data_IF_104695711762
#
_entry.id   IF_104695711762
#
_cell.length_a   1.000
_cell.length_b   1.000
_cell.length_c   1.000
_cell.angle_alpha   90.00
_cell.angle_beta   90.00
_cell.angle_gamma   90.00
#
_symmetry.space_group_name_H-M   'P 1'
#
loop_
_entity.id
_entity.type
_entity.pdbx_description
1 polymer ?
#
# COMPACT_ATOMS: atom_id res chain seq x y z
N UNK A 1 24.94 3.27 14.56
CA UNK A 1 24.01 1.97 14.32
C UNK A 1 25.09 1.19 15.04
N UNK A 2 26.65 1.35 14.81
CA UNK A 2 27.63 0.42 14.68
C UNK A 2 28.34 0.76 16.27
N UNK A 3 28.20 1.52 17.22
CA UNK A 3 27.92 0.90 18.72
C UNK A 3 26.87 0.13 19.11
N UNK A 4 25.75 -0.42 19.00
CA UNK A 4 25.37 -0.95 19.65
C UNK A 4 25.39 -2.52 19.72
N UNK A 5 25.63 -3.38 20.43
CA UNK A 5 26.06 -4.41 21.27
C UNK A 5 24.70 -5.48 20.91
N UNK A 6 24.10 -5.20 20.52
CA UNK A 6 22.40 -6.11 20.64
C UNK A 6 22.36 -6.25 19.26
N UNK A 7 21.31 -7.01 18.71
CA UNK A 7 20.70 -7.51 17.50
C UNK A 7 20.03 -6.41 16.75
N UNK A 8 20.31 -5.36 15.46
CA UNK A 8 19.23 -4.75 14.59
C UNK A 8 18.77 -5.94 13.59
N UNK A 9 17.40 -6.03 13.41
CA UNK A 9 16.55 -6.68 12.76
C UNK A 9 15.83 -5.66 12.02
N UNK A 10 15.36 -6.14 10.51
CA UNK A 10 15.42 -5.24 9.50
C UNK A 10 14.03 -6.34 9.13
N UNK A 11 12.90 -6.01 9.23
CA UNK A 11 11.01 -6.61 9.28
C UNK A 11 11.26 -7.10 7.96
N UNK A 12 11.58 -7.10 6.87
CA UNK A 12 11.61 -7.55 5.85
C UNK A 12 12.38 -9.12 5.29
N UNK A 13 13.63 -9.02 6.28
CA UNK A 13 14.93 -9.90 6.59
C UNK A 13 14.50 -10.36 7.85
N UNK A 14 13.54 -11.28 8.60
CA UNK A 14 13.58 -11.32 9.53
C UNK A 14 13.87 -12.82 9.90
N UNK A 15 14.99 -12.58 10.74
CA UNK A 15 15.71 -14.15 10.94
C UNK A 15 15.01 -15.34 11.52
N UNK A 16 14.88 -16.02 11.01
CA UNK A 16 13.99 -17.71 11.14
C UNK A 16 13.88 -17.88 12.47
N UNK A 17 15.23 -17.92 13.22
CA UNK A 17 15.64 -18.02 14.45
C UNK A 17 15.78 -16.84 15.84
N UNK A 18 14.88 -15.79 15.22
CA UNK A 18 15.22 -15.28 16.33
C UNK A 18 14.74 -14.91 17.52
N UNK A 19 15.15 -15.11 18.92
CA UNK A 19 15.02 -15.85 19.99
C UNK A 19 14.74 -14.33 20.98
N UNK A 20 13.57 -13.72 21.18
CA UNK A 20 13.24 -12.29 22.00
C UNK A 20 12.84 -12.46 23.25
N UNK A 21 12.20 -13.58 23.73
CA UNK A 21 11.92 -14.21 25.21
C UNK A 21 12.99 -13.09 26.31
N UNK A 22 12.16 -12.65 26.76
CA UNK A 22 12.27 -12.25 28.05
C UNK A 22 12.90 -10.65 27.88
N UNK A 23 13.60 -10.97 26.37
CA UNK A 23 14.91 -9.50 25.66
C UNK A 23 13.76 -7.95 25.99
N UNK A 24 14.03 -6.94 26.16
CA UNK A 24 14.09 -5.38 25.71
C UNK A 24 13.92 -5.56 24.03
N UNK A 25 13.21 -5.26 23.51
CA UNK A 25 13.00 -4.58 21.90
C UNK A 25 12.60 -3.52 21.94
N UNK A 26 13.04 -2.47 21.06
CA UNK A 26 13.11 -1.42 20.56
C UNK A 26 12.70 -1.47 19.27
N UNK A 27 11.51 -0.98 18.60
CA UNK A 27 10.82 -1.24 17.41
C UNK A 27 10.72 0.20 16.70
N UNK A 28 11.55 1.05 15.81
CA UNK A 28 11.41 2.06 15.46
C UNK A 28 10.89 2.20 14.12
N UNK A 29 9.50 3.00 14.15
CA UNK A 29 8.79 3.17 13.53
C UNK A 29 7.27 3.51 13.90
N UNK A 30 6.14 3.94 13.06
CA UNK A 30 4.79 4.35 13.49
C UNK A 30 3.73 3.70 12.04
N UNK A 31 4.06 2.92 11.39
CA UNK A 31 3.80 2.59 9.97
C UNK A 31 2.94 0.95 10.53
N UNK A 32 2.15 0.53 9.83
CA UNK A 32 1.81 -0.55 9.66
C UNK A 32 2.57 -1.79 10.22
N UNK A 33 4.03 -1.65 10.13
CA UNK A 33 4.86 -3.06 10.32
C UNK A 33 4.93 -2.82 12.00
N UNK A 34 5.31 -2.08 12.80
CA UNK A 34 5.27 -1.47 13.90
C UNK A 34 4.34 -1.58 14.47
N UNK A 35 3.10 -1.30 14.26
CA UNK A 35 1.22 -1.55 14.69
C UNK A 35 1.30 -2.78 14.77
N UNK A 36 1.82 -4.19 13.86
CA UNK A 36 1.36 -5.06 13.76
C UNK A 36 2.35 -6.18 14.80
N UNK A 37 3.99 -5.83 15.19
CA UNK A 37 4.94 -6.28 15.57
C UNK A 37 4.30 -6.20 16.75
N UNK A 38 4.16 -4.51 17.63
CA UNK A 38 4.24 -4.38 19.03
C UNK A 38 3.94 -5.71 19.53
N UNK A 39 2.16 -5.68 19.30
CA UNK A 39 1.55 -6.83 20.24
C UNK A 39 2.15 -8.05 20.00
N UNK A 40 1.96 -8.43 18.82
CA UNK A 40 2.65 -9.86 18.25
C UNK A 40 3.92 -9.97 19.43
N UNK A 41 5.22 -9.20 19.29
CA UNK A 41 6.42 -9.85 19.67
C UNK A 41 6.26 -9.92 21.36
N UNK A 42 5.00 -8.83 22.10
CA UNK A 42 4.77 -8.78 23.72
C UNK A 42 3.84 -10.35 23.72
N UNK A 43 3.31 -10.60 22.98
CA UNK A 43 2.76 -11.96 23.28
C UNK A 43 3.46 -12.94 22.88
N UNK A 44 4.47 -13.15 22.01
CA UNK A 44 5.31 -14.34 21.91
C UNK A 44 6.70 -14.05 23.03
N UNK A 45 6.09 -13.54 24.17
CA UNK A 45 7.27 -13.84 25.80
C UNK A 45 8.36 -12.31 25.25
N UNK A 46 8.27 -11.88 24.42
CA UNK A 46 9.50 -10.28 24.99
C UNK A 46 9.00 -9.51 26.13
N UNK A 47 10.50 -9.25 26.54
CA UNK A 47 9.92 -8.86 28.35
C UNK A 47 9.14 -7.46 28.32
N UNK A 48 9.82 -6.54 27.60
CA UNK A 48 9.10 -5.38 27.10
C UNK A 48 9.53 -5.12 25.45
N UNK A 49 8.63 -4.62 25.43
CA UNK A 49 8.66 -3.29 23.98
C UNK A 49 8.20 -2.11 23.69
N UNK A 50 8.98 -1.30 23.07
CA UNK A 50 9.26 0.39 23.13
C UNK A 50 8.83 0.29 21.56
N UNK A 51 7.62 0.74 21.11
CA UNK A 51 7.41 1.77 20.00
C UNK A 51 7.71 3.12 20.10
N UNK A 52 9.08 2.80 19.41
CA UNK A 52 9.80 4.38 19.32
C UNK A 52 9.44 5.05 17.87
N UNK A 53 8.60 5.85 18.05
CA UNK A 53 7.82 6.80 16.68
C UNK A 53 8.84 8.22 16.70
N UNK A 54 8.82 8.80 15.48
CA UNK A 54 9.34 10.27 15.31
C UNK A 54 7.56 11.41 15.17
N UNK A 55 6.85 10.26 14.56
CA UNK A 55 5.44 11.17 14.13
C UNK A 55 4.49 10.40 14.68
N UNK A 56 3.51 10.57 15.05
CA UNK A 56 2.42 9.50 15.19
C UNK A 56 1.61 9.50 14.09
N UNK A 57 0.83 8.13 13.50
CA UNK A 57 -0.24 7.89 12.32
C UNK A 57 -1.44 7.73 13.18
N UNK A 58 -2.33 8.07 12.27
CA UNK A 58 -3.90 7.53 12.51
C UNK A 58 -3.89 5.87 12.96
N UNK A 59 -4.90 5.78 14.04
CA UNK A 59 -4.71 4.30 14.26
C UNK A 59 -6.42 3.68 13.94
N UNK A 60 -6.90 2.88 13.47
CA UNK A 60 -8.40 2.60 13.69
C UNK A 60 -8.51 1.23 14.14
N UNK A 61 -9.32 0.74 15.38
CA UNK A 61 -9.44 -0.44 16.22
C UNK A 61 -10.71 -1.05 14.87
N UNK A 62 -10.28 -2.25 14.46
CA UNK A 62 -10.99 -3.02 13.40
C UNK A 62 -11.10 -4.53 14.19
N UNK A 63 -12.89 -5.34 14.34
CA UNK A 63 -13.00 -6.22 14.58
C UNK A 63 -12.03 -7.14 13.52
N UNK A 64 -11.21 -8.41 13.95
CA UNK A 64 -10.97 -9.23 13.50
C UNK A 64 -11.82 -10.05 12.59
N UNK A 65 -13.03 -10.36 12.70
CA UNK A 65 -14.78 -11.14 12.12
C UNK A 65 -15.20 -10.30 11.98
N UNK A 66 -15.74 -9.59 10.99
CA UNK A 66 -17.47 -9.13 10.50
C UNK A 66 -18.54 -9.75 11.14
N UNK A 67 -18.61 -9.48 12.27
CA UNK A 67 -19.87 -9.42 13.06
C UNK A 67 -21.36 -9.54 12.48
N UNK A 68 -21.37 -8.27 11.08
CA UNK A 68 -22.31 -8.83 10.26
C UNK A 68 -22.59 -9.92 8.96
N UNK A 69 -20.97 -9.45 8.37
CA UNK A 69 -20.97 -11.49 7.98
C UNK A 69 -21.32 -12.95 8.61
N UNK A 70 -20.73 -12.56 10.00
CA UNK A 70 -21.49 -13.53 10.98
C UNK A 70 -22.62 -13.72 11.47
N UNK A 71 -23.70 -12.60 11.33
CA UNK A 71 -25.07 -13.07 11.34
C UNK A 71 -25.80 -12.91 9.80
N UNK A 72 -25.03 -12.37 8.97
CA UNK A 72 -25.90 -12.78 7.55
C UNK A 72 -25.95 -14.32 6.77
N UNK A 73 -24.36 -14.92 7.15
CA UNK A 73 -24.44 -16.43 6.85
C UNK A 73 -24.98 -17.23 7.53
N UNK A 74 -25.86 -17.04 8.25
CA UNK A 74 -26.97 -17.91 9.31
C UNK A 74 -28.29 -17.93 8.60
N UNK A 75 -29.03 -16.75 7.67
CA UNK A 75 -29.69 -16.35 7.19
C UNK A 75 -29.65 -16.52 5.43
N UNK A 76 -28.48 -16.14 4.93
CA UNK A 76 -28.76 -16.60 3.49
C UNK A 76 -27.52 -17.32 3.03
N UNK A 77 -27.83 -18.37 1.74
CA UNK A 77 -26.67 -18.43 1.18
C UNK A 77 -24.78 -17.59 1.19
N UNK A 78 -23.65 -18.42 1.52
CA UNK A 78 -22.35 -18.07 1.32
C UNK A 78 -22.65 -17.05 0.46
N UNK A 79 -22.81 -17.46 -0.73
CA UNK A 79 -22.28 -16.19 -1.89
C UNK A 79 -23.16 -14.94 -1.71
N UNK A 80 -24.37 -15.45 -0.94
CA UNK A 80 -25.34 -13.74 -1.15
C UNK A 80 -24.95 -13.12 0.03
N UNK A 81 -24.71 -13.41 1.44
CA UNK A 81 -23.60 -12.80 2.42
C UNK A 81 -22.69 -12.21 1.88
N UNK A 82 -21.70 -13.34 1.50
CA UNK A 82 -20.06 -12.80 1.19
C UNK A 82 -20.55 -11.37 -0.27
N UNK A 83 -21.01 -11.30 -1.51
CA UNK A 83 -21.71 -10.15 -1.69
C UNK A 83 -22.08 -8.97 -1.18
N UNK A 84 -22.84 -8.93 -0.36
CA UNK A 84 -23.59 -8.13 0.61
C UNK A 84 -22.29 -7.49 1.39
N UNK A 85 -21.99 -8.37 2.10
CA UNK A 85 -20.79 -8.08 2.92
C UNK A 85 -19.65 -7.17 2.32
N UNK A 86 -19.08 -7.91 1.00
CA UNK A 86 -18.29 -6.63 0.45
C UNK A 86 -18.68 -5.41 -0.11
N UNK A 87 -20.08 -5.49 -0.78
CA UNK A 87 -20.74 -4.33 -1.25
C UNK A 87 -20.51 -3.43 -0.03
N UNK A 88 -20.90 -3.42 1.31
CA UNK A 88 -21.50 -3.12 2.33
C UNK A 88 -19.73 -2.07 2.62
N UNK A 89 -18.68 -3.43 2.77
CA UNK A 89 -17.46 -2.49 3.52
C UNK A 89 -16.69 -1.69 2.70
N UNK A 90 -17.10 -1.81 0.77
CA UNK A 90 -16.57 -0.88 0.03
C UNK A 90 -17.21 0.05 0.25
N UNK A 91 -18.66 0.26 0.41
CA UNK A 91 -19.65 1.33 0.30
C UNK A 91 -19.21 2.15 1.79
N UNK A 92 -19.03 1.87 2.98
CA UNK A 92 -18.39 2.03 4.07
C UNK A 92 -16.94 2.69 3.73
N UNK A 93 -16.07 2.08 3.60
CA UNK A 93 -14.67 2.49 3.28
C UNK A 93 -14.49 4.02 2.51
N UNK A 94 -15.27 3.63 1.30
CA UNK A 94 -15.55 4.72 0.24
C UNK A 94 -16.13 6.21 1.16
N UNK A 95 -17.70 5.57 1.71
CA UNK A 95 -17.84 7.08 2.94
C UNK A 95 -16.81 7.63 3.49
N UNK A 96 -16.36 6.51 4.56
CA UNK A 96 -15.17 7.29 5.54
C UNK A 96 -13.93 8.22 4.46
N UNK A 97 -13.90 7.48 3.87
CA UNK A 97 -12.75 8.40 2.89
C UNK A 97 -13.24 9.49 2.38
N UNK A 98 -14.19 9.45 1.60
CA UNK A 98 -15.00 10.97 1.35
C UNK A 98 -15.41 11.96 2.62
N UNK A 99 -15.83 11.04 3.45
CA UNK A 99 -16.14 12.23 4.50
C UNK A 99 -14.30 12.79 5.32
N UNK A 100 -13.92 12.04 4.96
CA UNK A 100 -12.39 12.00 6.22
C UNK A 100 -11.82 13.61 4.89
N UNK A 101 -12.46 13.41 3.06
CA UNK A 101 -11.57 14.25 2.20
C UNK A 101 -12.63 15.86 3.08
N UNK A 102 -13.98 15.61 3.17
CA UNK A 102 -14.65 16.78 3.35
C UNK A 102 -14.79 17.29 4.43
N UNK A 103 -14.71 16.49 5.81
CA UNK A 103 -15.22 16.86 7.37
C UNK A 103 -13.69 16.73 7.88
N UNK A 104 -12.77 16.94 7.64
CA UNK A 104 -10.92 16.03 8.45
C UNK A 104 -10.90 16.52 9.57
N UNK A 105 -11.50 17.52 10.14
CA UNK A 105 -11.75 17.69 11.92
C UNK A 105 -12.70 16.74 12.07
N UNK A 106 -13.64 16.66 12.23
CA UNK A 106 -14.68 15.92 12.98
C UNK A 106 -14.41 14.00 12.62
N UNK A 107 -13.76 13.87 11.20
CA UNK A 107 -13.00 12.66 11.61
C UNK A 107 -12.02 12.26 12.08
N UNK A 108 -11.14 13.26 12.39
CA UNK A 108 -9.95 13.44 13.25
C UNK A 108 -10.46 13.55 14.66
N UNK A 109 -11.19 14.32 15.51
CA UNK A 109 -12.13 14.06 16.38
C UNK A 109 -12.48 12.48 16.64
N UNK A 110 -13.16 11.99 16.07
CA UNK A 110 -13.85 10.99 15.99
C UNK A 110 -12.96 9.69 16.13
N UNK A 111 -11.89 9.87 15.56
CA UNK A 111 -10.69 8.80 15.58
C UNK A 111 -10.09 8.66 16.51
N UNK A 112 -9.46 9.96 17.03
CA UNK A 112 -8.68 10.35 18.52
C UNK A 112 -9.74 9.65 19.23
N UNK A 113 -11.08 10.06 19.59
CA UNK A 113 -11.96 9.61 20.62
C UNK A 113 -12.21 8.42 21.29
N UNK A 114 -11.97 7.37 19.95
CA UNK A 114 -12.04 5.90 19.56
C UNK A 114 -10.75 5.56 20.61
N UNK A 115 -9.56 6.46 20.23
CA UNK A 115 -8.23 5.80 20.64
C UNK A 115 -8.16 6.05 22.25
N UNK A 116 -8.52 7.19 22.62
CA UNK A 116 -8.36 7.35 24.18
C UNK A 116 -9.63 6.83 24.86
N UNK A 117 -10.65 6.24 24.71
CA UNK A 117 -11.48 5.47 25.07
C UNK A 117 -10.77 4.12 25.50
N UNK A 118 -10.16 3.46 23.87
CA UNK A 118 -9.25 1.79 24.23
C UNK A 118 -8.08 2.68 25.03
N UNK A 119 -7.75 3.36 25.12
CA UNK A 119 -6.57 3.87 26.35
C UNK A 119 -7.21 3.62 27.80
N UNK A 120 -8.23 4.34 28.08
CA UNK A 120 -8.44 4.67 29.23
C UNK A 120 -8.01 5.22 30.09
N UNK A 121 -7.18 5.98 29.50
CA UNK A 121 -6.36 7.53 30.39
C UNK A 121 -4.91 6.70 30.56
N UNK A 122 -4.71 5.62 30.30
CA UNK A 122 -3.09 4.99 31.02
C UNK A 122 -1.66 4.97 29.92
N UNK A 123 -2.19 5.77 28.87
CA UNK A 123 -0.98 6.73 27.89
C UNK A 123 -1.51 7.34 27.20
N UNK A 124 -0.39 8.54 27.14
CA UNK A 124 -0.53 9.32 26.71
C UNK A 124 -1.05 9.49 25.62
N UNK A 125 -1.90 10.37 25.22
CA UNK A 125 -2.63 10.83 23.54
C UNK A 125 -1.85 11.30 22.55
N UNK A 126 -0.27 12.67 23.25
CA UNK A 126 0.61 12.80 22.64
C UNK A 126 1.29 11.41 21.36
N UNK A 127 1.12 9.96 21.55
CA UNK A 127 1.82 9.53 20.75
C UNK A 127 0.76 9.16 19.78
N UNK A 128 -0.54 9.30 19.72
CA UNK A 128 -1.98 9.17 19.06
C UNK A 128 -2.19 10.23 18.43
N UNK A 129 -1.46 11.06 18.18
CA UNK A 129 -2.12 12.60 17.68
C UNK A 129 -1.26 12.95 16.76
N UNK A 130 -1.49 13.02 15.87
CA UNK A 130 -1.00 13.17 14.14
C UNK A 130 -1.32 14.62 13.47
N UNK A 131 0.35 15.16 13.31
CA UNK A 131 0.21 16.67 12.25
C UNK A 131 -0.88 16.44 11.56
N UNK A 132 -0.99 15.74 10.55
CA UNK A 132 -1.88 15.21 9.36
C UNK A 132 -3.25 15.29 9.33
N UNK A 133 -4.21 15.38 8.25
CA UNK A 133 -5.59 15.23 8.33
C UNK A 133 -6.02 13.55 8.35
N UNK A 134 -6.31 12.96 8.32
CA UNK A 134 -7.49 11.90 8.69
C UNK A 134 -6.97 11.58 6.88
N UNK A 135 -6.78 10.50 6.26
CA UNK A 135 -6.66 9.87 4.90
C UNK A 135 -5.50 10.84 4.07
N UNK A 136 -4.66 11.92 4.45
CA UNK A 136 -3.57 12.51 3.42
C UNK A 136 -2.59 11.22 3.64
N UNK A 137 -2.48 10.29 4.50
CA UNK A 137 -1.76 9.32 4.57
C UNK A 137 -2.68 8.06 5.49
N UNK A 138 -2.25 6.88 4.50
CA UNK A 138 -2.63 5.64 4.15
C UNK A 138 -3.22 5.40 6.20
N UNK A 139 -4.32 5.29 6.80
CA UNK A 139 -4.54 4.66 8.02
C UNK A 139 -3.98 3.47 8.47
N UNK A 140 -3.53 2.99 9.79
CA UNK A 140 -3.24 1.65 10.21
C UNK A 140 -4.32 1.15 10.75
N UNK A 141 -4.35 0.03 10.66
CA UNK A 141 -5.60 -1.32 11.42
C UNK A 141 -5.33 -1.79 12.66
N UNK A 142 -5.54 -1.67 13.60
CA UNK A 142 -5.16 -2.73 14.59
C UNK A 142 -6.39 -3.35 14.69
N UNK A 143 -6.48 -4.80 14.57
CA UNK A 143 -7.32 -6.33 14.86
C UNK A 143 -7.12 -6.36 16.15
N UNK A 144 -9.14 -6.02 17.14
CA UNK A 144 -9.45 -6.12 18.22
C UNK A 144 -9.04 -5.09 18.87
N UNK A 145 -8.93 -3.94 18.75
CA UNK A 145 -7.47 -2.87 19.86
C UNK A 145 -6.35 -3.85 20.32
N UNK A 146 -5.98 -5.07 19.68
CA UNK A 146 -4.85 -5.82 20.64
C UNK A 146 -3.80 -4.49 21.06
N UNK A 147 -3.04 -3.89 19.92
CA UNK A 147 -2.30 -3.00 20.96
C UNK A 147 -2.30 -2.42 21.87
N UNK A 148 -3.86 -1.55 21.77
CA UNK A 148 -4.27 -0.64 22.98
C UNK A 148 -4.37 -1.72 24.37
N UNK A 149 -4.66 -2.65 24.18
CA UNK A 149 -4.99 -3.69 25.23
C UNK A 149 -3.22 -4.23 26.01
N UNK A 150 -2.31 -4.37 24.90
CA UNK A 150 -1.29 -4.56 25.52
C UNK A 150 -0.71 -3.25 26.05
N UNK A 151 -0.75 -2.00 25.53
CA UNK A 151 -0.18 -0.85 25.90
C UNK A 151 -0.92 -0.63 27.72
N UNK A 152 -2.13 -0.80 27.68
CA UNK A 152 -3.15 -0.76 28.78
C UNK A 152 -2.43 -1.63 30.17
N UNK A 153 -1.52 -2.92 29.48
CA UNK A 153 -0.87 -4.06 30.68
C UNK A 153 0.27 -3.56 31.04
N UNK A 154 0.66 -2.58 30.47
CA UNK A 154 2.19 -2.00 30.52
C UNK A 154 2.94 -3.30 30.09
N UNK A 155 2.87 -4.55 29.36
CA UNK A 155 3.94 -4.83 28.64
C UNK A 155 4.67 -4.49 27.10
N UNK A 156 3.88 -3.32 26.97
CA UNK A 156 4.50 -2.21 25.50
C UNK A 156 4.45 -1.15 26.30
N UNK A 157 5.30 0.17 25.38
CA UNK A 157 5.30 1.30 26.07
C UNK A 157 5.52 1.92 24.64
N UNK A 158 5.09 3.35 23.90
CA UNK A 158 5.21 4.11 22.86
C UNK A 158 6.11 5.44 23.30
N UNK A 159 7.09 6.09 22.28
CA UNK A 159 8.28 6.80 22.83
C UNK A 159 7.92 8.04 21.15
N UNK A 160 7.55 9.08 21.10
CA UNK A 160 7.32 10.15 20.42
C UNK A 160 8.63 11.01 20.60
N UNK A 161 9.83 10.75 19.69
CA UNK A 161 10.78 11.41 20.00
C UNK A 161 12.15 11.07 18.28
N UNK A 162 12.69 11.99 18.88
CA UNK A 162 13.87 11.87 18.00
C UNK A 162 15.14 11.16 18.64
N UNK A 163 15.50 10.19 17.63
CA UNK A 163 16.92 9.20 17.78
C UNK A 163 18.13 10.45 17.77
N UNK A 164 18.89 10.36 18.85
CA UNK A 164 19.89 11.49 18.99
C UNK A 164 21.21 10.44 18.71
N UNK A 165 21.68 9.23 18.91
CA UNK A 165 22.81 8.14 18.41
C UNK A 165 22.25 7.02 19.03
N UNK A 166 22.39 5.62 18.69
CA UNK A 166 22.70 4.24 19.42
C UNK A 166 23.94 4.58 19.97
N UNK A 167 23.63 3.96 21.27
CA UNK A 167 24.96 3.81 22.31
C UNK A 167 25.01 2.03 22.19
N UNK A 168 25.92 1.76 22.72
CA UNK A 168 26.35 0.25 23.63
C UNK A 168 24.83 -0.67 23.81
N UNK A 169 24.45 -0.11 24.67
CA UNK A 169 22.99 -0.74 25.33
C UNK A 169 21.33 -0.27 24.87
N UNK A 170 21.36 0.26 23.63
CA UNK A 170 20.34 1.02 23.11
C UNK A 170 20.17 2.45 22.35
N UNK A 171 19.36 3.28 22.49
CA UNK A 171 18.85 4.14 21.94
C UNK A 171 19.16 5.24 22.96
N UNK A 172 19.62 6.24 22.95
CA UNK A 172 19.84 8.07 23.23
C UNK A 172 18.52 8.99 22.38
N UNK A 173 17.65 8.96 22.83
CA UNK A 173 16.91 10.26 22.30
C UNK A 173 17.09 11.85 22.93
N UNK A 174 16.63 12.75 21.61
CA UNK A 174 17.06 14.14 22.08
C UNK A 174 16.52 14.49 23.31
N UNK A 175 15.16 13.99 23.77
CA UNK A 175 14.86 14.38 24.84
C UNK A 175 15.78 14.16 25.95
N UNK A 176 16.67 13.34 25.84
CA UNK A 176 17.97 13.04 27.15
C UNK A 176 17.70 11.88 27.23
N UNK A 177 16.23 11.23 27.30
CA UNK A 177 15.80 9.64 27.67
C UNK A 177 16.65 8.53 26.89
N UNK A 178 17.18 7.58 27.20
CA UNK A 178 17.20 6.71 26.64
C UNK A 178 16.66 5.54 26.56
N UNK A 179 16.77 4.52 25.99
CA UNK A 179 15.84 3.07 25.50
C UNK A 179 16.72 2.16 25.56
N UNK A 180 16.82 1.64 26.69
CA UNK A 180 17.58 0.28 26.51
C UNK A 180 16.86 -1.09 25.39
N UNK A 181 17.60 -1.63 24.70
CA UNK A 181 17.60 -2.70 24.21
C UNK A 181 18.12 -3.78 23.44
N UNK A 182 17.61 -4.75 23.94
CA UNK A 182 18.56 -6.13 23.74
C UNK A 182 18.59 -6.06 21.92
N UNK A 183 16.90 -6.16 21.18
CA UNK A 183 17.04 -5.86 19.99
C UNK A 183 16.37 -4.64 19.47
N UNK A 184 17.16 -4.20 18.35
CA UNK A 184 16.04 -2.99 17.43
C UNK A 184 15.73 -3.36 16.32
N UNK A 185 14.13 -3.07 15.66
CA UNK A 185 13.66 -3.35 14.95
C UNK A 185 13.61 -2.32 13.69
N UNK A 186 13.97 -1.90 12.55
CA UNK A 186 14.17 -1.26 12.03
C UNK A 186 12.96 -1.73 11.27
N UNK A 187 11.33 -0.96 11.51
CA UNK A 187 10.26 -0.99 11.21
C UNK A 187 9.77 0.64 10.14
N UNK A 188 10.36 1.06 9.94
CA UNK A 188 10.92 2.72 8.57
C UNK A 188 10.34 2.71 7.69
N UNK A 189 9.37 1.51 7.01
CA UNK A 189 9.16 1.51 5.69
C UNK A 189 9.69 0.51 4.86
N UNK A 190 9.02 0.99 3.75
CA UNK A 190 9.61 0.69 2.22
C UNK A 190 10.03 1.33 1.38
N UNK A 191 10.95 1.27 0.56
CA UNK A 191 10.95 1.89 -0.68
C UNK A 191 10.21 1.08 -1.92
N UNK A 192 9.27 2.33 -2.53
CA UNK A 192 9.02 2.16 -3.70
C UNK A 192 9.65 1.54 -4.73
N UNK A 193 9.30 0.26 -5.23
CA UNK A 193 9.94 -0.63 -6.56
C UNK A 193 9.30 -0.72 -7.82
N UNK A 194 9.23 0.23 -9.10
CA UNK A 194 8.70 0.13 -9.72
C UNK A 194 8.90 -1.30 -11.00
N UNK A 195 7.76 -2.18 -11.24
CA UNK A 195 8.71 -3.24 -12.47
C UNK A 195 9.02 -4.43 -11.49
N UNK A 196 8.93 -4.32 -10.13
CA UNK A 196 9.82 -5.09 -9.60
C UNK A 196 11.15 -4.98 -9.32
N UNK A 197 11.80 -4.39 -9.87
CA UNK A 197 13.57 -3.78 -10.19
C UNK A 197 13.82 -4.57 -11.48
N UNK A 198 12.94 -4.74 -12.70
CA UNK A 198 13.49 -5.44 -13.46
C UNK A 198 13.77 -4.06 -14.42
N UNK A 199 14.75 -4.01 -14.93
CA UNK A 199 15.17 -2.91 -16.03
C UNK A 199 14.77 -2.94 -17.63
N UNK A 200 14.09 -2.72 -17.62
CA UNK A 200 13.33 -2.84 -19.46
C UNK A 200 13.94 -2.20 -20.12
N UNK A 201 14.11 -2.41 -21.60
CA UNK A 201 14.86 -1.66 -22.51
C UNK A 201 13.44 -1.71 -24.02
N UNK A 202 13.44 -0.84 -24.50
CA UNK A 202 12.41 -0.52 -25.81
C UNK A 202 13.64 -0.62 -27.30
N UNK A 203 13.98 -1.25 -27.76
CA UNK A 203 14.64 -0.95 -29.14
C UNK A 203 16.74 -0.14 -28.33
N UNK A 204 16.39 -1.37 -27.29
CA UNK A 204 18.25 -0.66 -26.86
C UNK A 204 18.38 0.14 -25.69
N UNK A 205 17.04 1.14 -25.73
CA UNK A 205 16.68 2.17 -24.75
C UNK A 205 16.19 1.70 -23.64
N UNK A 206 16.67 2.69 -22.35
CA UNK A 206 15.99 2.01 -20.75
C UNK A 206 14.63 2.58 -20.96
N UNK A 207 13.36 1.87 -20.27
CA UNK A 207 11.82 2.08 -20.03
C UNK A 207 12.11 3.18 -18.60
N UNK A 208 11.98 4.73 -18.77
CA UNK A 208 11.77 4.93 -17.79
C UNK A 208 10.13 5.59 -17.21
N UNK A 209 9.38 4.60 -16.43
CA UNK A 209 8.31 4.75 -16.17
C UNK A 209 7.83 6.03 -15.75
N UNK A 210 8.26 6.90 -15.20
CA UNK A 210 8.17 8.28 -14.54
C UNK A 210 7.62 8.90 -15.60
N UNK A 211 8.58 8.82 -17.15
CA UNK A 211 8.07 9.60 -18.64
C UNK A 211 6.86 9.25 -18.83
N UNK A 212 5.99 7.73 -18.94
CA UNK A 212 4.90 7.44 -19.25
C UNK A 212 3.35 7.52 -18.40
N UNK A 213 2.26 7.60 -18.56
CA UNK A 213 1.04 7.55 -18.74
C UNK A 213 0.56 6.16 -18.28
N UNK A 214 -0.41 5.68 -17.18
CA UNK A 214 -1.49 4.56 -17.31
C UNK A 214 -2.80 5.15 -18.12
N UNK A 215 -2.26 4.31 -19.14
CA UNK A 215 -3.97 3.74 -19.92
C UNK A 215 -4.62 3.33 -19.21
N UNK A 216 -5.83 3.48 -18.80
CA UNK A 216 -7.41 3.21 -17.75
C UNK A 216 -6.32 2.90 -16.33
N UNK A 217 -5.60 3.55 -16.38
CA UNK A 217 -4.47 2.86 -15.06
C UNK A 217 -4.49 1.14 -15.04
N UNK A 218 -3.49 0.89 -16.19
CA UNK A 218 -3.49 -0.51 -16.56
C UNK A 218 -2.56 -0.89 -17.67
N UNK A 219 -2.34 -0.17 -18.70
CA UNK A 219 -1.06 -0.11 -19.92
C UNK A 219 -0.33 0.94 -19.29
N UNK A 220 1.16 0.52 -19.80
CA UNK A 220 2.13 1.73 -19.75
C UNK A 220 1.93 2.63 -21.14
N UNK A 221 1.63 3.79 -21.25
CA UNK A 221 1.81 4.63 -22.75
C UNK A 221 3.00 4.19 -23.10
N UNK A 222 3.18 3.90 -24.67
CA UNK A 222 4.13 3.90 -25.77
C UNK A 222 4.89 2.68 -25.47
N UNK A 223 4.53 1.56 -24.38
CA UNK A 223 5.71 0.49 -24.01
C UNK A 223 4.43 -0.88 -24.90
N UNK A 224 4.92 -1.25 -26.02
CA UNK A 224 4.48 -2.71 -26.41
C UNK A 224 4.20 -3.69 -25.06
N UNK A 225 2.71 -4.03 -25.49
CA UNK A 225 2.38 -5.24 -24.71
C UNK A 225 2.41 -5.24 -23.25
N UNK A 226 2.73 -4.29 -22.48
CA UNK A 226 3.00 -3.56 -21.26
C UNK A 226 2.12 -3.37 -20.07
N UNK A 227 1.35 -4.48 -19.53
CA UNK A 227 0.42 -4.43 -17.86
C UNK A 227 1.21 -3.87 -17.35
N UNK A 228 0.92 -2.49 -16.15
CA UNK A 228 1.44 -2.16 -14.97
C UNK A 228 0.21 -2.23 -14.26
N UNK A 229 -0.74 -3.19 -12.82
CA UNK A 229 -1.36 -3.10 -12.15
C UNK A 229 -0.74 -2.02 -10.59
N UNK A 230 -1.20 -0.43 -10.39
CA UNK A 230 -0.94 -0.24 -9.39
C UNK A 230 -2.60 -0.04 -8.82
N UNK A 231 -2.41 -0.62 -7.42
CA UNK A 231 -3.35 -0.89 -6.86
C UNK A 231 -4.26 1.00 -6.08
N UNK A 232 -5.55 0.32 -5.47
CA UNK A 232 -5.86 2.28 -5.35
C UNK A 232 -5.53 2.90 -3.73
N UNK A 233 -5.10 3.82 -3.58
CA UNK A 233 -4.97 4.83 -2.23
C UNK A 233 -5.58 4.38 -1.03
N UNK A 234 -6.70 4.32 -1.62
CA UNK A 234 -8.14 4.36 -0.46
C UNK A 234 -8.61 3.38 -0.36
N UNK A 235 -8.39 2.26 -1.10
CA UNK A 235 -8.89 1.25 -0.90
C UNK A 235 -8.10 -0.02 -1.30
N UNK A 236 -8.53 -1.27 -1.00
CA UNK A 236 -7.84 -2.27 -1.16
C UNK A 236 -7.23 -2.19 -2.81
N UNK A 237 -5.87 -2.98 -2.45
CA UNK A 237 -5.36 -3.08 -4.12
C UNK A 237 -5.75 -4.40 -5.03
N UNK A 238 -6.36 -5.33 -4.23
CA UNK A 238 -7.03 -6.31 -4.66
C UNK A 238 -8.33 -6.18 -5.40
N UNK A 239 -9.20 -4.92 -5.72
CA UNK A 239 -10.01 -4.55 -5.70
C UNK A 239 -9.77 -3.92 -7.47
N UNK A 240 -8.26 -3.61 -7.50
CA UNK A 240 -8.16 -2.91 -8.87
C UNK A 240 -7.84 -3.91 -9.73
N UNK A 241 -7.10 -4.95 -9.03
CA UNK A 241 -6.60 -6.09 -9.71
C UNK A 241 -7.52 -6.77 -10.48
N UNK A 242 -8.23 -7.16 -9.55
CA UNK A 242 -9.56 -8.34 -10.22
C UNK A 242 -10.06 -7.61 -11.41
N UNK A 243 -10.85 -6.46 -11.62
CA UNK A 243 -11.11 -6.19 -12.78
C UNK A 243 -9.70 -5.17 -14.11
N UNK A 244 -8.75 -5.32 -13.49
CA UNK A 244 -7.69 -4.95 -14.46
C UNK A 244 -6.91 -6.50 -15.24
N UNK A 245 -7.10 -7.55 -14.38
CA UNK A 245 -7.16 -8.87 -15.09
C UNK A 245 -8.02 -9.30 -15.57
N UNK A 246 -9.59 -9.10 -15.54
CA UNK A 246 -10.77 -9.28 -16.71
C UNK A 246 -10.06 -8.34 -17.82
N UNK A 247 -9.83 -6.92 -17.84
CA UNK A 247 -9.76 -6.28 -18.67
C UNK A 247 -8.55 -6.47 -19.60
N UNK A 248 -7.34 -7.41 -19.12
CA UNK A 248 -6.39 -8.08 -19.97
C UNK A 248 -6.81 -9.28 -20.78
N UNK A 249 -7.47 -9.79 -19.55
CA UNK A 249 -7.78 -10.87 -20.32
C UNK A 249 -8.80 -11.02 -21.99
N UNK A 250 -9.66 -9.69 -21.81
CA UNK A 250 -10.47 -9.21 -22.88
C UNK A 250 -9.53 -9.17 -23.85
N UNK A 251 -8.75 -7.96 -23.62
CA UNK A 251 -7.92 -7.71 -24.47
C UNK A 251 -7.15 -8.80 -24.93
N UNK A 252 -6.43 -9.79 -24.87
CA UNK A 252 -5.90 -10.71 -25.09
C UNK A 252 -6.65 -11.45 -26.23
N UNK A 253 -8.07 -11.59 -25.65
CA UNK A 253 -9.00 -12.82 -26.36
C UNK A 253 -9.10 -11.37 -27.61
N UNK A 254 -9.40 -10.38 -27.49
CA UNK A 254 -9.91 -9.24 -28.81
C UNK A 254 -8.25 -9.49 -29.96
N UNK A 255 -7.17 -9.25 -28.99
CA UNK A 255 -6.01 -9.98 -30.04
C UNK A 255 -5.98 -10.90 -30.74
N UNK A 256 -5.94 -12.15 -29.52
CA UNK A 256 -6.52 -13.44 -30.44
C UNK A 256 -7.04 -13.46 -31.72
N UNK A 257 -8.42 -13.16 -31.25
CA UNK A 257 -9.39 -13.03 -32.55
C UNK A 257 -9.08 -12.11 -33.60
N UNK A 258 -8.34 -11.08 -33.95
CA UNK A 258 -7.98 -10.49 -35.06
C UNK A 258 -6.78 -10.65 -35.67
N UNK A 259 -5.89 -11.28 -34.89
CA UNK A 259 -4.53 -11.69 -35.29
C UNK A 259 -3.71 -11.05 -35.15
N UNK A 260 -3.73 -9.57 -33.51
CA UNK A 260 -3.05 -9.01 -33.68
C UNK A 260 -1.57 -9.38 -32.73
N UNK A 261 -0.37 -9.22 -32.57
CA UNK A 261 0.70 -9.62 -32.36
C UNK A 261 1.25 -8.44 -30.40
N UNK A 262 0.78 -7.33 -31.42
CA UNK A 262 1.35 -6.02 -30.72
C UNK A 262 0.28 -4.87 -30.50
N UNK A 263 -0.03 -4.55 -29.10
CA UNK A 263 -0.66 -3.21 -28.80
C UNK A 263 -0.16 -2.58 -28.03
N UNK A 264 -0.40 -1.16 -28.58
CA UNK A 264 1.05 0.38 -27.54
C UNK A 264 -0.52 1.28 -27.26
N UNK A 265 -0.70 1.84 -25.69
CA UNK A 265 -1.89 2.49 -25.88
C UNK A 265 -0.63 4.06 -26.01
N UNK A 266 -1.19 4.31 -27.28
CA UNK A 266 0.18 6.06 -28.05
C UNK A 266 -0.54 7.20 -26.84
N UNK A 267 0.79 7.47 -26.15
CA UNK A 267 0.49 8.45 -25.20
C UNK A 267 0.50 9.79 -25.61
N UNK A 268 -0.38 10.89 -24.86
CA UNK A 268 -1.06 11.82 -25.32
C UNK A 268 0.18 12.92 -24.35
N UNK A 269 0.89 13.53 -24.79
CA UNK A 269 2.00 14.52 -23.80
C UNK A 269 1.20 15.86 -23.37
N UNK A 270 0.36 16.00 -24.31
CA UNK A 270 -0.38 17.63 -24.30
C UNK A 270 -1.12 17.40 -23.26
N UNK A 271 -1.74 15.87 -22.36
CA UNK A 271 -2.44 15.66 -21.24
C UNK A 271 -2.25 15.35 -20.29
N UNK A 272 -0.44 15.32 -20.77
CA UNK A 272 0.24 14.39 -19.51
C UNK A 272 0.30 15.46 -18.26
N UNK A 273 0.05 15.09 -16.70
CA UNK A 273 0.31 15.70 -15.66
C UNK A 273 1.95 16.18 -15.11
N UNK A 274 1.76 16.77 -14.08
CA UNK A 274 3.45 16.58 -13.16
C UNK A 274 3.03 15.13 -11.95
N UNK A 275 1.48 15.59 -11.95
CA UNK A 275 1.33 14.02 -10.80
C UNK A 275 1.32 13.09 -11.05
N UNK A 276 1.84 12.50 -10.29
CA UNK A 276 1.68 10.88 -10.50
C UNK A 276 0.75 9.83 -10.08
N UNK A 277 0.13 8.61 -11.21
CA UNK A 277 -1.04 7.77 -10.70
C UNK A 277 -0.70 7.71 -9.25
N UNK A 278 -0.49 7.85 -8.18
CA UNK A 278 -0.60 8.01 -6.69
C UNK A 278 -1.22 8.84 -5.88
N UNK A 279 -1.36 10.23 -6.86
CA UNK A 279 -2.53 11.44 -6.88
C UNK A 279 -2.14 12.12 -5.87
N UNK A 280 -2.58 13.37 -5.15
CA UNK A 280 -2.30 13.87 -3.46
C UNK A 280 -1.88 13.59 -2.44
N UNK A 281 -1.39 11.46 -2.15
CA UNK A 281 -0.94 11.40 -1.08
C UNK A 281 0.38 11.75 -0.86
N UNK A 282 0.59 12.47 -0.03
CA UNK A 282 1.97 13.15 0.88
C UNK A 282 2.83 12.15 1.37
N UNK A 283 2.44 10.99 1.53
CA UNK A 283 3.46 10.25 2.69
C UNK A 283 4.88 10.38 1.78
N UNK A 284 5.91 10.31 2.77
CA UNK A 284 7.14 10.53 2.24
C UNK A 284 8.07 9.58 1.54
N UNK A 285 7.56 7.91 1.57
CA UNK A 285 7.69 7.03 0.56
C UNK A 285 7.30 7.14 -0.75
N UNK A 286 6.34 8.03 -1.11
CA UNK A 286 5.57 8.25 -2.59
C UNK A 286 6.48 9.85 -2.68
N UNK A 287 6.77 10.74 -2.20
CA UNK A 287 7.43 11.69 -2.74
C UNK A 287 9.19 11.40 -2.92
N UNK A 288 9.59 10.60 -2.23
CA UNK A 288 10.92 10.13 -2.80
C UNK A 288 10.93 8.97 -4.14
N UNK A 289 9.57 8.95 -4.67
CA UNK A 289 10.07 7.85 -5.56
C UNK A 289 8.78 8.68 -6.70
N UNK A 290 8.39 10.19 -6.89
CA UNK A 290 7.76 10.49 -7.66
C UNK A 290 8.44 10.48 -8.87
N UNK A 291 9.89 10.19 -9.22
CA UNK A 291 10.73 9.93 -10.44
C UNK A 291 10.68 9.09 -11.05
N UNK A 292 10.08 7.92 -10.51
CA UNK A 292 10.20 6.54 -10.98
C UNK A 292 8.56 5.97 -11.32
N UNK A 293 7.69 6.57 -10.68
CA UNK A 293 6.71 6.42 -10.43
C UNK A 293 5.32 7.19 -12.04
N UNK A 294 5.18 6.34 -12.69
CA UNK A 294 4.30 6.93 -14.04
C UNK A 294 3.34 8.11 -13.90
N UNK A 295 3.17 9.05 -14.47
CA UNK A 295 2.11 10.26 -14.30
C UNK A 295 0.67 9.63 -14.60
N UNK A 296 0.05 10.97 -14.16
CA UNK A 296 -1.34 10.35 -14.79
C UNK A 296 -1.57 11.90 -15.71
N UNK A 297 -2.38 12.03 -16.81
CA UNK A 297 -3.43 12.76 -17.17
C UNK A 297 -4.24 13.39 -16.73
N UNK A 298 -4.68 14.43 -17.69
CA UNK A 298 -6.20 15.37 -17.42
C UNK A 298 -7.15 14.98 -17.28
N UNK A 299 -7.35 13.84 -17.96
CA UNK A 299 -8.84 13.61 -18.17
C UNK A 299 -8.59 11.78 -18.93
N UNK A 300 -9.59 11.16 -18.64
CA UNK A 300 -9.56 9.81 -19.17
C UNK A 300 -9.30 9.87 -20.80
N UNK A 301 -8.27 8.97 -20.94
CA UNK A 301 -7.97 7.55 -20.81
C UNK A 301 -6.92 7.74 -19.57
N UNK A 302 -6.17 8.66 -19.50
CA UNK A 302 -5.05 8.41 -18.81
C UNK A 302 -4.77 9.33 -17.05
N UNK A 303 -6.58 9.84 -16.88
CA UNK A 303 -6.29 10.06 -15.39
C UNK A 303 -7.15 8.87 -14.38
N UNK A 304 -5.97 8.89 -13.79
CA UNK A 304 -6.28 7.72 -12.48
C UNK A 304 -8.02 8.20 -11.17
N UNK A 305 -8.65 7.70 -11.44
CA UNK A 305 -9.66 8.09 -10.96
C UNK A 305 -9.72 7.57 -8.89
N UNK A 306 -8.93 6.76 -8.23
CA UNK A 306 -9.08 6.06 -7.49
C UNK A 306 -10.65 5.84 -6.97
N UNK A 307 -11.25 4.98 -7.86
CA UNK A 307 -12.48 4.94 -7.36
C UNK A 307 -12.97 3.95 -8.05
N UNK A 308 -13.17 2.48 -7.32
CA UNK A 308 -13.67 1.66 -7.82
C UNK A 308 -14.77 1.76 -8.72
N UNK A 309 -16.02 1.89 -8.12
CA UNK A 309 -17.29 1.96 -9.04
C UNK A 309 -17.10 2.38 -9.90
N UNK A 310 -16.01 3.36 -10.25
CA UNK A 310 -15.75 4.14 -11.82
C UNK A 310 -15.20 3.15 -12.31
N UNK A 311 -13.80 3.11 -12.29
CA UNK A 311 -13.04 2.03 -12.46
C UNK A 311 -13.92 0.51 -13.00
N UNK A 312 -14.73 -0.01 -12.29
CA UNK A 312 -15.28 -1.10 -12.63
C UNK A 312 -16.26 -1.06 -14.00
N UNK A 313 -16.67 -0.23 -13.57
CA UNK A 313 -17.81 0.32 -14.64
C UNK A 313 -17.05 1.04 -16.35
N UNK A 314 -15.86 1.55 -16.17
CA UNK A 314 -15.21 1.93 -17.62
C UNK A 314 -14.09 0.61 -17.90
N UNK A 315 -13.60 -0.49 -17.14
CA UNK A 315 -12.85 -1.36 -17.65
C UNK A 315 -13.70 -2.70 -17.89
N UNK A 316 -14.89 -2.81 -17.33
CA UNK A 316 -15.89 -3.71 -17.96
C UNK A 316 -16.34 -3.74 -19.02
N UNK A 317 -16.75 -2.68 -19.05
CA UNK A 317 -17.80 -1.97 -20.65
C UNK A 317 -16.42 -1.33 -21.87
N UNK A 318 -15.09 -1.71 -21.47
CA UNK A 318 -14.14 -0.97 -22.38
C UNK A 318 -13.65 -1.22 -23.90
N UNK A 319 -14.12 -0.72 -24.76
CA UNK A 319 -13.66 -0.91 -26.30
C UNK A 319 -12.59 -0.65 -26.85
N UNK A 320 -11.86 -2.10 -27.48
CA UNK A 320 -10.52 -1.84 -27.43
C UNK A 320 -10.33 -0.73 -29.13
N UNK A 321 -11.20 -0.81 -29.84
CA UNK A 321 -11.68 0.27 -30.95
C UNK A 321 -11.45 1.91 -30.47
N UNK A 322 -11.11 2.30 -29.65
CA UNK A 322 -10.88 3.34 -28.91
C UNK A 322 -10.51 4.96 -29.93
N UNK A 323 -9.42 4.60 -30.61
CA UNK A 323 -8.24 6.00 -31.47
C UNK A 323 -7.30 5.93 -30.61
N UNK A 324 -6.83 5.56 -29.46
CA UNK A 324 -5.74 5.29 -28.39
C UNK A 324 -4.74 3.75 -28.27
N UNK A 325 -6.19 3.26 -28.36
CA UNK A 325 -5.05 1.64 -28.49
C UNK A 325 -4.04 1.59 -30.37
N UNK A 326 -3.10 1.65 -31.00
CA UNK A 326 -2.63 0.78 -31.73
C UNK A 326 -2.32 -0.25 -32.01
N UNK A 327 -2.77 -0.99 -32.37
CA UNK A 327 -2.69 -2.79 -32.72
C UNK A 327 -1.75 -2.94 -34.11
N UNK A 328 -0.94 -3.70 -33.67
CA UNK A 328 0.10 -4.05 -35.19
C UNK A 328 0.15 -6.05 -35.14
N UNK A 329 0.10 -5.99 -36.29
CA UNK A 329 0.48 -7.49 -36.51
C UNK A 329 1.95 -7.71 -37.14
N UNK A 330 3.05 -8.54 -36.78
CA UNK A 330 3.98 -8.70 -37.32
C UNK A 330 3.74 -9.82 -38.46
N UNK A 331 4.41 -8.80 -40.06
CA UNK A 331 3.82 -9.97 -40.74
C UNK A 331 5.26 -10.89 -40.55
N UNK A 332 4.90 -11.81 -41.10
CA UNK A 332 5.52 -13.80 -40.86
C UNK A 332 6.94 -12.81 -41.48
N UNK A 333 7.86 -12.99 -40.67
CA UNK A 333 9.29 -13.30 -41.20
C UNK A 333 9.26 -14.82 -41.78
N UNK A 334 9.09 -15.07 -43.08
CA UNK A 334 9.63 -15.95 -43.95
C UNK A 334 10.71 -16.61 -43.31
N UNK A 335 10.95 -17.10 -42.20
CA UNK A 335 12.34 -18.23 -42.31
C UNK A 335 12.13 -19.30 -43.06
N UNK A 336 12.04 -19.42 -44.11
CA UNK A 336 12.66 -20.65 -45.31
C UNK A 336 13.45 -21.87 -44.67
N UNK A 337 12.60 -22.43 -43.76
CA UNK A 337 13.61 -23.97 -43.41
C UNK A 337 14.24 -23.94 -44.61
N UNK A 338 15.50 -24.05 -44.42
CA UNK A 338 16.55 -24.74 -44.97
C UNK A 338 15.96 -26.35 -45.45
N UNK A 339 15.52 -26.34 -46.70
CA UNK A 339 15.48 -27.72 -47.59
C UNK A 339 16.39 -27.96 -47.76
N UNK A 340 16.51 -29.46 -46.67
CA UNK A 340 17.70 -29.97 -47.03
C UNK A 340 17.30 -30.66 -48.54
N UNK A 341 18.17 -31.04 -49.08
CA UNK A 341 18.17 -31.32 -50.59
C UNK A 341 18.63 -33.03 -50.35
N UNK A 342 17.95 -34.04 -49.95
CA UNK A 342 18.53 -35.09 -49.92
C UNK A 342 19.24 -35.69 -51.28
#
# INVERSE_FOLDING_TARGET
TEEFKGQIVHPQHWPENLDYKGKKVVIIGSGATAITLVPAMSKGGAGHVTMLQRSPTYIASVPSIDFIYEKTRRFMSEEAAYKFTRARNIGMQRAIYALSQKHPKTVRRLLLKAIEMQLKGKVDMKHFTPSYNPWDQRLCVVPDGDLFKILREGKASVETDQIEKFTETGIQLKSGKHLDADIIVSATGLQVQIMGGVQATIDGEPVKSSEHMLYNGVMLSDVPNMAMIIGYVNASWTLKVDIAADYICRLLNYMDKNNYDEVIPSGDKSVMEEDTVMGSLSSGYISRAADVIPKQGKQAPWQVTNNYLEDRKSLKNAKFDDGVLRFHKHSEVTTRKPKLVS
#
